data_IF_891986115423
#
_entry.id   IF_891986115423
#
_cell.length_a   1.000
_cell.length_b   1.000
_cell.length_c   1.000
_cell.angle_alpha   90.00
_cell.angle_beta   90.00
_cell.angle_gamma   90.00
#
_symmetry.space_group_name_H-M   'P 1'
#
loop_
_entity.id
_entity.type
_entity.pdbx_description
1 polymer ?
#
# COMPACT_ATOMS: atom_id res chain seq x y z
N UNK A 1 -57.76 -17.02 43.89
CA UNK A 1 -57.87 -18.06 43.20
C UNK A 1 -56.97 -17.92 41.95
N UNK A 2 -56.10 -18.88 41.79
CA UNK A 2 -54.85 -18.89 40.77
C UNK A 2 -55.26 -18.41 39.28
N UNK A 3 -54.28 -17.76 38.56
CA UNK A 3 -54.01 -18.47 36.87
C UNK A 3 -52.01 -18.21 37.07
N UNK A 4 -51.58 -19.35 36.97
CA UNK A 4 -50.22 -19.27 36.10
C UNK A 4 -49.55 -19.49 35.29
N UNK A 5 -48.47 -18.69 34.46
CA UNK A 5 -47.59 -19.27 34.03
C UNK A 5 -48.00 -18.77 32.26
N UNK A 6 -46.82 -18.55 31.61
CA UNK A 6 -46.93 -18.35 30.23
C UNK A 6 -45.45 -17.16 30.05
N UNK A 7 -44.28 -18.00 30.51
CA UNK A 7 -42.51 -18.26 29.67
C UNK A 7 -43.08 -18.21 27.73
N UNK A 8 -41.66 -17.22 28.11
CA UNK A 8 -40.62 -16.67 27.21
C UNK A 8 -41.40 -17.08 25.53
N UNK A 9 -40.59 -15.75 24.53
CA UNK A 9 -39.45 -15.84 23.71
C UNK A 9 -39.29 -14.47 23.36
N UNK A 10 -37.95 -13.94 23.79
CA UNK A 10 -36.37 -13.91 23.29
C UNK A 10 -36.60 -13.16 21.88
N UNK A 11 -36.08 -12.17 21.52
CA UNK A 11 -36.01 -11.62 20.30
C UNK A 11 -35.33 -10.29 19.88
N UNK A 12 -34.31 -9.43 21.28
CA UNK A 12 -33.55 -8.60 21.06
C UNK A 12 -32.70 -8.94 19.40
N UNK A 13 -32.84 -7.63 18.48
CA UNK A 13 -32.08 -7.78 17.10
C UNK A 13 -31.56 -6.79 17.17
N UNK A 14 -30.21 -7.03 17.99
CA UNK A 14 -28.89 -6.52 18.31
C UNK A 14 -28.34 -6.31 16.69
N UNK A 15 -28.38 -5.39 16.18
CA UNK A 15 -27.58 -5.13 14.79
C UNK A 15 -26.04 -5.47 15.09
N UNK A 16 -25.47 -6.24 15.00
CA UNK A 16 -24.30 -6.41 14.88
C UNK A 16 -23.42 -5.63 13.95
N UNK A 17 -23.26 -4.26 14.22
CA UNK A 17 -22.47 -3.67 13.00
C UNK A 17 -20.95 -4.68 13.34
N UNK A 18 -20.84 -5.16 11.93
CA UNK A 18 -19.65 -5.85 11.86
C UNK A 18 -18.65 -5.22 11.87
N UNK A 19 -17.59 -4.67 12.99
CA UNK A 19 -16.15 -4.27 12.77
C UNK A 19 -15.91 -5.16 11.57
N UNK A 20 -15.27 -4.47 10.22
CA UNK A 20 -14.51 -4.91 9.31
C UNK A 20 -13.54 -5.11 9.85
N UNK A 21 -12.62 -6.10 10.22
CA UNK A 21 -11.39 -6.54 11.14
C UNK A 21 -10.20 -6.04 9.63
N UNK A 22 -10.06 -4.77 9.79
CA UNK A 22 -8.53 -4.10 9.44
C UNK A 22 -7.64 -5.30 9.16
N UNK A 23 -7.67 -6.07 8.59
CA UNK A 23 -6.79 -7.69 8.65
C UNK A 23 -5.76 -7.50 7.88
N UNK A 24 -4.78 -6.80 8.74
CA UNK A 24 -3.18 -7.36 8.54
C UNK A 24 -2.35 -8.86 9.20
N UNK A 25 -2.71 -9.47 8.06
CA UNK A 25 -2.12 -10.65 8.56
C UNK A 25 -0.93 -11.13 8.08
N UNK A 26 -0.22 -11.92 8.57
CA UNK A 26 1.09 -12.44 9.36
C UNK A 26 1.08 -14.03 7.84
N UNK A 27 2.25 -14.31 6.82
CA UNK A 27 2.86 -15.72 6.83
C UNK A 27 4.38 -15.46 6.92
N UNK A 28 4.44 -16.79 7.14
CA UNK A 28 5.93 -17.58 7.08
C UNK A 28 5.89 -17.98 5.70
N UNK A 29 7.24 -17.39 5.07
CA UNK A 29 7.27 -17.94 3.84
C UNK A 29 8.97 -18.44 3.76
N UNK A 30 9.15 -19.79 3.08
CA UNK A 30 10.48 -20.34 3.72
C UNK A 30 11.26 -20.34 2.31
N UNK A 31 12.53 -20.68 1.72
CA UNK A 31 13.50 -21.01 0.58
C UNK A 31 13.67 -22.11 1.27
N UNK A 32 13.40 -23.75 0.98
CA UNK A 32 13.68 -24.89 1.19
C UNK A 32 14.98 -25.12 0.55
N UNK A 33 15.90 -25.77 0.50
CA UNK A 33 17.32 -26.17 -0.04
C UNK A 33 17.97 -25.02 -1.08
N UNK A 34 17.37 -23.58 -1.23
CA UNK A 34 18.35 -22.77 -1.64
C UNK A 34 17.00 -22.50 -3.01
N UNK A 35 15.79 -23.23 -3.11
CA UNK A 35 14.91 -23.18 -4.45
C UNK A 35 14.13 -21.96 -3.77
N UNK A 36 13.41 -21.34 -5.07
CA UNK A 36 12.63 -20.50 -5.31
C UNK A 36 11.20 -21.40 -4.75
N UNK A 37 10.48 -20.16 -3.71
CA UNK A 37 9.20 -20.59 -2.83
C UNK A 37 8.24 -19.46 -3.42
N UNK A 38 7.06 -19.94 -3.23
CA UNK A 38 5.89 -18.63 -3.42
C UNK A 38 4.79 -19.15 -2.64
N UNK A 39 4.48 -18.09 -1.58
CA UNK A 39 3.75 -18.48 -0.99
C UNK A 39 2.25 -17.70 -0.84
N UNK A 40 1.51 -17.86 -1.72
CA UNK A 40 0.41 -17.64 -2.04
C UNK A 40 -0.70 -17.14 -1.15
N UNK A 41 -0.51 -15.42 -0.45
CA UNK A 41 -1.35 -14.72 0.27
C UNK A 41 -1.90 -13.40 -0.64
N UNK A 42 -3.47 -13.03 -0.07
CA UNK A 42 -4.05 -11.70 -0.82
C UNK A 42 -3.48 -10.36 -0.28
N UNK A 43 -1.92 -9.86 -0.82
CA UNK A 43 -1.38 -9.19 -0.20
C UNK A 43 -2.13 -8.18 0.14
N UNK A 44 -3.27 -7.43 -1.44
CA UNK A 44 -3.45 -6.49 -1.12
C UNK A 44 -2.43 -5.31 -1.83
N UNK A 45 -1.49 -5.65 -2.24
CA UNK A 45 -0.20 -5.02 -2.41
C UNK A 45 0.54 -4.42 -1.54
N UNK A 46 0.08 -4.62 -0.05
CA UNK A 46 1.18 -3.90 0.81
C UNK A 46 1.32 -5.29 1.40
N UNK A 47 2.97 -5.75 1.90
CA UNK A 47 3.80 -6.37 2.40
C UNK A 47 5.37 -6.06 3.10
N UNK A 48 5.12 -6.04 4.16
CA UNK A 48 6.65 -5.94 4.96
C UNK A 48 7.05 -7.04 5.79
N UNK A 49 8.32 -7.16 5.78
CA UNK A 49 9.49 -8.56 6.37
C UNK A 49 9.07 -7.96 8.28
N UNK A 50 8.87 -8.90 9.07
CA UNK A 50 8.59 -8.39 10.36
C UNK A 50 9.67 -9.06 10.84
N UNK A 51 10.42 -10.46 10.51
CA UNK A 51 11.88 -10.75 11.22
C UNK A 51 12.14 -11.79 9.69
N UNK A 52 13.55 -12.03 9.96
CA UNK A 52 13.95 -12.69 9.16
C UNK A 52 14.53 -14.32 10.12
N UNK A 53 14.13 -14.97 9.59
CA UNK A 53 14.42 -16.99 10.10
C UNK A 53 15.76 -17.26 9.47
N UNK A 54 16.31 -17.30 8.78
CA UNK A 54 17.54 -18.19 7.86
C UNK A 54 18.52 -17.02 8.30
N UNK A 55 19.63 -17.88 8.67
CA UNK A 55 20.98 -17.23 8.14
C UNK A 55 21.32 -16.49 6.81
N UNK A 56 20.85 -17.22 5.91
CA UNK A 56 20.67 -16.65 4.90
C UNK A 56 20.44 -15.19 4.53
N UNK A 57 20.76 -14.34 3.92
CA UNK A 57 20.31 -12.76 3.73
C UNK A 57 18.98 -12.99 2.69
N UNK A 58 17.57 -11.90 3.97
CA UNK A 58 16.65 -11.79 2.86
C UNK A 58 16.23 -10.20 2.36
N UNK A 59 17.27 -10.23 1.34
CA UNK A 59 16.84 -9.01 0.43
C UNK A 59 16.02 -8.78 -0.31
N UNK A 60 15.09 -7.94 -0.32
CA UNK A 60 14.18 -7.76 -1.56
C UNK A 60 14.43 -7.15 -2.41
N UNK A 61 13.90 -7.94 -3.74
CA UNK A 61 14.32 -7.86 -4.97
C UNK A 61 15.40 -8.70 -5.44
N UNK A 62 15.62 -9.95 -4.38
CA UNK A 62 17.08 -10.26 -4.30
C UNK A 62 16.21 -11.65 -4.43
N UNK A 63 16.49 -11.99 -2.96
CA UNK A 63 15.98 -13.15 -2.20
C UNK A 63 15.09 -13.43 -1.51
N UNK A 64 13.42 -12.51 -1.37
CA UNK A 64 12.76 -12.51 -1.33
C UNK A 64 12.07 -11.30 -1.87
N UNK A 65 10.11 -11.38 -2.41
CA UNK A 65 9.74 -10.35 -3.02
C UNK A 65 7.96 -10.90 -2.65
N UNK A 66 7.19 -9.93 -3.54
CA UNK A 66 5.70 -9.68 -3.28
C UNK A 66 4.59 -9.59 -4.42
N UNK A 67 3.93 -9.97 -4.91
CA UNK A 67 2.99 -9.52 -5.59
C UNK A 67 1.57 -9.67 -5.36
N UNK A 68 0.51 -9.34 -5.70
CA UNK A 68 -1.43 -9.04 -5.42
C UNK A 68 -1.11 -10.26 -4.24
N UNK A 69 -0.87 -11.52 -5.67
CA UNK A 69 -1.33 -12.75 -5.36
C UNK A 69 -0.45 -13.62 -4.38
N UNK A 70 0.62 -12.85 -3.89
CA UNK A 70 1.50 -13.79 -2.66
C UNK A 70 2.96 -13.41 -2.74
N UNK A 71 3.58 -13.77 -2.11
CA UNK A 71 5.03 -13.42 -1.52
C UNK A 71 5.82 -14.63 -2.05
N UNK A 72 7.67 -14.24 -3.03
CA UNK A 72 7.81 -15.50 -2.97
C UNK A 72 9.34 -15.16 -2.39
N UNK A 73 9.66 -16.03 -1.91
CA UNK A 73 11.31 -16.07 -0.96
C UNK A 73 12.12 -17.35 -2.43
N UNK A 74 13.86 -16.82 -2.20
CA UNK A 74 14.69 -17.63 -2.72
C UNK A 74 15.95 -17.63 -1.91
N UNK A 75 17.04 -18.33 -2.69
CA UNK A 75 18.33 -18.56 -2.54
C UNK A 75 18.52 -18.48 -0.76
N UNK A 76 17.53 -18.71 -0.46
CA UNK A 76 17.55 -19.43 1.74
C UNK A 76 16.86 -18.84 2.38
N UNK A 77 16.82 -17.82 1.76
CA UNK A 77 15.75 -16.78 2.70
C UNK A 77 14.27 -17.38 3.02
N UNK A 78 14.65 -17.11 4.56
CA UNK A 78 13.36 -17.59 5.57
C UNK A 78 12.96 -16.56 6.55
N UNK A 79 11.92 -15.90 6.29
CA UNK A 79 11.42 -14.93 7.39
C UNK A 79 9.77 -14.65 7.26
N UNK A 80 9.48 -14.08 8.21
CA UNK A 80 7.44 -13.74 8.70
C UNK A 80 7.28 -12.63 7.90
N UNK A 81 6.29 -12.49 7.43
CA UNK A 81 5.94 -11.53 6.59
C UNK A 81 4.53 -10.86 6.82
N UNK A 82 3.98 -9.38 7.26
CA UNK A 82 2.96 -9.08 7.36
C UNK A 82 2.37 -8.56 5.82
N UNK A 83 1.15 -8.77 5.67
CA UNK A 83 0.59 -8.40 4.38
C UNK A 83 -1.07 -7.65 4.63
N UNK A 84 -1.70 -6.83 3.56
CA UNK A 84 -2.87 -6.14 3.89
C UNK A 84 -2.53 -5.06 4.91
N UNK A 85 -3.87 -4.25 4.89
CA UNK A 85 -4.11 -2.59 5.02
C UNK A 85 -4.61 -2.71 6.50
N UNK A 86 -3.24 -2.63 7.53
CA UNK A 86 -3.50 -2.41 8.80
C UNK A 86 -2.76 -2.44 9.39
N UNK A 87 -1.46 -1.31 9.08
CA UNK A 87 -0.23 -0.77 9.77
C UNK A 87 -0.57 0.13 11.03
N UNK A 88 -1.12 -0.11 12.24
CA UNK A 88 -1.66 1.06 13.07
C UNK A 88 -1.61 0.15 14.51
N UNK A 89 -1.16 -0.78 14.87
CA UNK A 89 -1.09 -0.95 16.40
C UNK A 89 -0.77 0.19 17.60
N UNK A 90 -1.55 0.64 17.76
CA UNK A 90 -1.27 1.91 18.71
C UNK A 90 -2.53 1.79 19.89
N UNK A 91 -1.93 1.74 20.84
CA UNK A 91 -2.86 1.04 22.15
C UNK A 91 -3.46 2.64 22.41
N UNK A 92 -4.53 1.73 23.20
CA UNK A 92 -5.36 2.54 24.82
C UNK A 92 -6.02 4.01 24.61
N UNK A 93 -6.93 4.61 25.10
CA UNK A 93 -8.40 5.51 25.82
C UNK A 93 -7.76 6.34 25.28
N UNK A 94 -8.52 7.35 24.63
CA UNK A 94 -9.20 8.58 24.98
C UNK A 94 -10.51 8.95 24.63
N UNK A 95 -11.44 8.42 25.22
CA UNK A 95 -13.17 8.91 25.44
C UNK A 95 -12.73 10.15 25.58
N UNK A 96 -12.30 11.30 24.38
CA UNK A 96 -12.06 12.81 24.93
C UNK A 96 -14.19 12.99 24.29
N UNK A 97 -14.88 12.74 25.64
CA UNK A 97 -16.35 13.37 25.25
C UNK A 97 -15.89 14.78 25.72
N UNK A 98 -15.99 15.31 24.61
CA UNK A 98 -16.29 16.99 24.33
C UNK A 98 -17.44 17.46 24.88
N UNK A 99 -17.87 17.53 25.82
CA UNK A 99 -18.93 18.14 26.41
C UNK A 99 -18.95 19.74 26.15
N UNK A 100 -19.61 20.61 24.97
CA UNK A 100 -20.40 21.71 25.06
C UNK A 100 -21.51 21.75 24.03
N UNK A 101 -23.08 20.87 24.42
CA UNK A 101 -24.11 21.23 23.34
C UNK A 101 -25.16 20.59 23.92
N UNK A 102 -25.70 21.04 24.93
CA UNK A 102 -26.82 20.58 25.64
C UNK A 102 -28.11 19.76 24.92
N UNK A 103 -28.24 18.83 25.31
CA UNK A 103 -29.76 17.60 25.80
C UNK A 103 -30.31 18.18 25.49
N UNK A 104 -31.62 19.08 24.99
CA UNK A 104 -32.82 19.02 25.55
C UNK A 104 -33.74 18.51 24.33
N UNK A 105 -34.08 17.56 24.77
CA UNK A 105 -35.16 16.62 23.80
C UNK A 105 -36.30 17.52 24.39
N UNK A 106 -36.94 18.33 23.74
CA UNK A 106 -38.15 19.03 24.30
C UNK A 106 -38.49 20.12 23.18
N UNK A 107 -38.87 19.93 22.25
CA UNK A 107 -40.08 20.24 21.44
C UNK A 107 -40.16 21.71 20.46
N UNK A 108 -40.29 21.26 19.20
CA UNK A 108 -40.87 22.41 18.04
C UNK A 108 -39.51 23.76 18.43
N UNK A 109 -40.04 23.89 16.59
CA UNK A 109 -40.38 23.81 15.36
C UNK A 109 -40.06 25.17 14.43
N UNK A 110 -39.77 24.32 13.18
CA UNK A 110 -40.21 25.67 12.11
C UNK A 110 -38.85 26.57 11.79
N UNK A 111 -38.74 26.19 10.15
CA UNK A 111 -38.30 26.22 8.68
C UNK A 111 -37.48 27.78 9.42
N UNK A 112 -36.56 27.55 8.71
CA UNK A 112 -36.01 28.76 7.82
C UNK A 112 -34.68 28.33 6.19
N UNK A 113 -35.36 28.58 5.36
CA UNK A 113 -35.00 28.56 4.17
C UNK A 113 -33.54 29.32 3.57
N UNK A 114 -32.11 28.88 3.74
CA UNK A 114 -31.41 29.54 3.59
C UNK A 114 -30.58 29.74 4.48
N UNK A 115 -29.22 29.86 4.48
CA UNK A 115 -28.08 29.53 3.17
C UNK A 115 -27.25 28.40 3.82
N UNK A 116 -26.67 27.80 2.91
CA UNK A 116 -25.31 27.00 2.75
C UNK A 116 -24.16 27.73 2.85
N UNK A 117 -23.91 28.14 3.81
CA UNK A 117 -22.49 29.23 3.99
C UNK A 117 -21.78 28.22 4.49
N UNK A 118 -21.26 26.83 3.98
CA UNK A 118 -20.17 26.10 3.42
C UNK A 118 -19.47 27.18 4.08
N UNK A 119 -19.06 26.18 5.28
CA UNK A 119 -18.14 26.15 6.50
C UNK A 119 -16.95 25.61 5.60
N UNK A 120 -15.90 25.92 5.13
CA UNK A 120 -14.91 25.79 4.34
C UNK A 120 -13.83 25.22 5.16
N UNK A 121 -14.22 24.37 6.57
CA UNK A 121 -13.27 24.08 7.21
C UNK A 121 -12.17 23.51 6.27
N UNK A 122 -11.15 24.64 5.88
CA UNK A 122 -9.77 24.01 5.53
C UNK A 122 -9.08 23.11 6.53
N UNK A 123 -9.42 21.72 6.38
CA UNK A 123 -8.47 21.15 6.97
C UNK A 123 -7.23 21.66 6.97
N UNK A 124 -6.39 21.65 7.67
CA UNK A 124 -5.02 21.65 7.91
C UNK A 124 -4.37 19.92 7.07
N UNK A 125 -4.31 19.82 6.28
CA UNK A 125 -3.56 18.79 5.84
C UNK A 125 -2.67 18.49 7.02
N UNK A 126 -2.26 17.04 7.34
CA UNK A 126 -1.16 16.98 8.14
C UNK A 126 -0.34 16.93 7.36
N UNK A 127 1.10 18.29 7.65
CA UNK A 127 2.00 17.45 6.41
C UNK A 127 2.74 15.94 6.57
N UNK A 128 2.52 15.18 6.39
CA UNK A 128 2.76 14.35 6.41
C UNK A 128 4.56 14.16 5.76
N UNK A 129 5.53 14.51 6.97
CA UNK A 129 6.68 14.62 6.69
C UNK A 129 7.23 12.59 6.39
N UNK A 130 7.84 12.23 5.17
CA UNK A 130 8.07 10.73 5.35
C UNK A 130 9.18 10.60 6.19
N UNK A 131 8.89 9.69 7.30
CA UNK A 131 9.88 8.89 7.85
C UNK A 131 10.48 8.01 7.07
N UNK A 132 10.74 7.91 5.57
CA UNK A 132 11.21 6.68 4.76
C UNK A 132 11.74 7.52 3.34
N UNK A 133 12.63 6.78 2.72
CA UNK A 133 12.82 7.41 1.07
C UNK A 133 11.81 7.05 0.56
N UNK A 134 10.67 7.94 0.09
CA UNK A 134 9.64 7.73 -1.00
C UNK A 134 9.75 7.15 -1.67
N UNK A 135 11.45 7.40 -2.88
CA UNK A 135 11.93 6.90 -3.62
C UNK A 135 12.54 6.24 -3.10
N UNK A 136 13.44 4.71 -3.42
CA UNK A 136 13.90 3.93 -2.46
C UNK A 136 15.21 4.38 -3.88
N UNK A 137 16.19 4.20 -2.79
CA UNK A 137 17.55 4.31 -3.09
C UNK A 137 18.35 3.96 -4.25
N UNK A 138 18.13 2.83 -4.47
CA UNK A 138 18.44 2.01 -5.90
C UNK A 138 17.87 3.20 -7.10
N UNK A 139 16.49 3.28 -6.72
CA UNK A 139 15.68 4.28 -7.61
C UNK A 139 15.91 5.54 -7.89
N UNK A 140 16.61 5.93 -6.89
CA UNK A 140 17.89 7.33 -7.53
C UNK A 140 19.15 7.63 -8.28
N UNK A 141 18.69 8.37 -9.42
CA UNK A 141 20.41 8.42 -10.19
C UNK A 141 19.70 8.61 -11.58
N UNK A 142 20.45 8.17 -12.67
CA UNK A 142 20.63 8.35 -13.84
C UNK A 142 20.78 7.28 -14.38
N UNK A 143 19.97 6.39 -15.49
CA UNK A 143 19.74 5.32 -16.22
C UNK A 143 19.29 5.29 -17.53
N UNK A 144 20.10 4.37 -18.14
CA UNK A 144 19.82 4.02 -19.78
C UNK A 144 19.23 2.71 -19.95
N UNK A 145 17.95 2.86 -20.87
CA UNK A 145 17.97 1.55 -21.41
C UNK A 145 17.27 1.70 -22.14
N UNK A 146 16.40 0.49 -23.31
CA UNK A 146 16.29 -0.13 -24.42
C UNK A 146 14.83 -0.76 -24.34
N UNK A 147 13.42 0.15 -24.75
CA UNK A 147 12.43 -0.45 -25.01
C UNK A 147 12.74 -2.12 -25.95
N UNK A 148 12.49 -3.39 -25.08
CA UNK A 148 12.56 -4.49 -25.29
C UNK A 148 11.82 -5.08 -26.99
N UNK A 149 10.50 -4.06 -26.62
CA UNK A 149 9.57 -4.40 -28.29
C UNK A 149 10.18 -3.42 -29.66
N UNK A 150 10.43 -2.37 -29.08
CA UNK A 150 10.64 -1.72 -30.14
C UNK A 150 12.13 -1.19 -30.63
N UNK A 151 12.93 -1.78 -29.69
CA UNK A 151 14.40 -1.30 -29.55
C UNK A 151 14.81 0.23 -29.27
N UNK A 152 13.69 1.12 -28.85
CA UNK A 152 14.51 2.47 -28.87
C UNK A 152 15.29 2.47 -27.64
N UNK A 153 15.74 3.93 -27.94
CA UNK A 153 16.75 3.94 -26.58
C UNK A 153 16.19 4.74 -25.75
N UNK A 154 16.16 4.77 -24.55
CA UNK A 154 15.56 5.76 -23.46
C UNK A 154 16.26 5.54 -22.12
N UNK A 155 16.74 7.32 -21.57
CA UNK A 155 17.04 7.37 -20.56
C UNK A 155 16.07 8.03 -19.58
N UNK A 156 16.34 7.74 -18.31
CA UNK A 156 15.68 8.31 -17.12
C UNK A 156 16.48 9.07 -16.15
N UNK A 157 16.22 9.95 -15.82
CA UNK A 157 16.66 10.44 -13.91
C UNK A 157 15.45 10.73 -13.25
N UNK A 158 16.16 10.00 -12.27
CA UNK A 158 14.69 9.80 -11.04
C UNK A 158 15.61 10.27 -9.96
N UNK A 159 15.11 11.81 -9.39
CA UNK A 159 15.41 12.52 -8.29
C UNK A 159 14.92 11.61 -7.02
N UNK A 160 15.21 12.49 -6.07
CA UNK A 160 14.75 11.96 -4.64
C UNK A 160 13.59 12.42 -3.86
N UNK A 161 13.16 12.61 -4.70
CA UNK A 161 11.26 13.48 -4.87
C UNK A 161 10.58 12.60 -5.34
N UNK A 162 11.48 11.93 -6.21
CA UNK A 162 10.27 10.93 -7.55
C UNK A 162 10.61 11.63 -8.90
N UNK A 163 10.46 12.89 -8.82
CA UNK A 163 10.09 13.51 -10.38
C UNK A 163 11.20 12.81 -11.05
N UNK A 164 10.88 12.14 -12.80
CA UNK A 164 11.28 11.13 -13.38
C UNK A 164 11.26 11.95 -14.73
N UNK A 165 12.40 12.45 -15.55
CA UNK A 165 12.98 13.22 -16.86
C UNK A 165 13.67 12.31 -17.38
N UNK A 166 13.37 12.42 -18.39
CA UNK A 166 14.47 11.82 -19.61
C UNK A 166 13.86 11.50 -20.89
N UNK A 167 14.15 10.48 -21.83
CA UNK A 167 13.85 10.93 -22.92
C UNK A 167 13.66 9.28 -23.65
N UNK A 168 12.68 9.36 -24.81
CA UNK A 168 12.40 7.93 -25.32
C UNK A 168 12.66 8.37 -26.78
N UNK A 169 13.53 7.25 -26.95
CA UNK A 169 13.88 7.79 -29.16
C UNK A 169 14.37 9.67 -29.25
N UNK A 170 13.40 10.69 -29.87
CA UNK A 170 13.32 12.10 -30.11
C UNK A 170 12.64 12.97 -28.64
N UNK A 171 12.04 12.18 -27.77
CA UNK A 171 11.10 12.71 -27.33
C UNK A 171 11.05 12.90 -25.86
N UNK A 172 10.78 14.06 -25.72
CA UNK A 172 10.63 14.51 -24.01
C UNK A 172 9.80 13.07 -23.12
N UNK A 173 10.23 12.72 -22.08
CA UNK A 173 9.55 11.60 -21.13
C UNK A 173 9.54 12.30 -19.80
N UNK A 174 8.46 12.45 -18.96
CA UNK A 174 8.05 12.46 -18.08
C UNK A 174 7.25 11.98 -17.11
N UNK A 175 7.32 11.64 -15.58
CA UNK A 175 7.03 10.63 -14.55
C UNK A 175 6.96 10.96 -13.48
N UNK A 176 6.45 10.25 -12.47
CA UNK A 176 6.81 9.62 -10.91
C UNK A 176 7.06 9.05 -10.72
N UNK A 177 7.83 8.45 -9.66
CA UNK A 177 8.21 7.35 -8.86
C UNK A 177 7.66 7.41 -7.52
N UNK A 178 7.10 6.82 -7.03
CA UNK A 178 6.48 6.47 -5.63
C UNK A 178 6.70 5.24 -5.00
N UNK A 179 7.43 4.72 -3.88
CA UNK A 179 7.43 3.59 -3.32
C UNK A 179 7.87 2.70 -4.15
N UNK A 180 7.29 1.98 -5.02
CA UNK A 180 8.10 0.96 -6.04
C UNK A 180 7.40 1.09 -7.12
N UNK A 181 6.64 2.08 -7.61
CA UNK A 181 5.84 2.01 -9.22
C UNK A 181 6.29 3.67 -9.55
N UNK A 182 6.30 3.58 -11.02
CA UNK A 182 6.68 4.51 -11.50
C UNK A 182 5.50 4.93 -12.97
N UNK A 183 5.53 5.88 -12.91
CA UNK A 183 4.41 6.40 -13.85
C UNK A 183 4.67 6.89 -15.12
N UNK A 184 4.81 6.57 -16.13
CA UNK A 184 5.99 7.02 -17.15
C UNK A 184 4.76 7.71 -18.42
N UNK A 185 4.68 8.53 -19.21
CA UNK A 185 4.06 9.15 -20.02
C UNK A 185 2.40 8.49 -19.40
N UNK A 186 1.46 8.99 -18.26
CA UNK A 186 0.70 8.43 -17.77
C UNK A 186 0.15 6.92 -17.57
N UNK A 187 1.22 5.55 -18.34
CA UNK A 187 1.31 4.67 -17.63
C UNK A 187 1.93 4.08 -16.31
N UNK A 188 1.63 3.28 -15.62
CA UNK A 188 1.83 3.12 -14.43
C UNK A 188 2.37 1.32 -14.76
N UNK A 189 3.75 1.09 -14.00
CA UNK A 189 4.77 0.50 -13.89
C UNK A 189 4.93 0.03 -12.44
N UNK A 190 5.18 -1.55 -12.51
CA UNK A 190 5.66 -1.98 -11.21
C UNK A 190 7.51 -1.89 -10.99
N UNK A 191 8.07 -1.42 -10.22
CA UNK A 191 9.34 -1.13 -10.70
C UNK A 191 10.44 -1.95 -9.14
N UNK A 192 11.50 -3.20 -10.26
CA UNK A 192 11.90 -3.61 -9.37
C UNK A 192 13.29 -3.41 -9.49
N UNK A 193 14.41 -3.70 -8.54
CA UNK A 193 15.47 -3.31 -9.15
C UNK A 193 16.29 -5.05 -9.35
N UNK A 194 17.49 -4.23 -9.84
CA UNK A 194 18.00 -5.94 -10.35
C UNK A 194 19.94 -5.49 -9.98
N UNK A 195 21.17 -6.56 -10.09
CA UNK A 195 22.05 -6.38 -10.00
C UNK A 195 22.79 -4.75 -10.70
N UNK A 196 22.29 -4.48 -11.87
CA UNK A 196 22.96 -3.34 -12.71
C UNK A 196 22.05 -2.31 -12.55
N UNK A 197 20.68 -1.98 -12.27
CA UNK A 197 19.59 -0.62 -12.48
C UNK A 197 18.57 -1.30 -11.86
N UNK A 198 17.57 -1.20 -12.29
CA UNK A 198 16.23 -1.82 -12.36
C UNK A 198 15.31 -2.08 -13.36
N UNK A 199 14.08 -2.70 -13.40
CA UNK A 199 13.27 -3.30 -14.11
C UNK A 199 11.80 -2.43 -13.98
N UNK A 200 10.90 -2.08 -15.12
CA UNK A 200 9.78 -1.76 -14.72
C UNK A 200 8.91 -2.24 -15.86
N UNK A 201 7.56 -3.07 -15.27
CA UNK A 201 7.00 -3.91 -15.30
C UNK A 201 5.83 -3.23 -15.94
N UNK A 202 4.83 -3.09 -16.82
CA UNK A 202 3.64 -2.57 -17.29
C UNK A 202 2.42 -2.85 -15.85
N UNK A 203 1.89 -2.18 -15.66
CA UNK A 203 0.30 -2.44 -14.51
C UNK A 203 -0.59 -3.22 -15.43
N UNK A 204 -1.00 -3.33 -16.59
CA UNK A 204 -1.60 -3.31 -17.56
C UNK A 204 -2.22 -4.86 -17.84
N UNK A 205 -1.24 -5.57 -18.81
CA UNK A 205 -0.92 -6.78 -19.07
C UNK A 205 0.29 -7.16 -18.79
N UNK A 206 1.73 -6.51 -18.01
CA UNK A 206 2.65 -7.14 -17.61
C UNK A 206 3.23 -7.75 -18.63
N UNK A 207 3.07 -7.70 -19.77
CA UNK A 207 3.92 -7.24 -21.02
C UNK A 207 5.23 -6.50 -21.54
N UNK A 208 4.75 -5.46 -21.21
CA UNK A 208 5.72 -4.66 -21.36
C UNK A 208 6.92 -4.56 -20.19
N UNK A 209 8.02 -4.78 -20.38
CA UNK A 209 8.94 -4.80 -19.47
C UNK A 209 10.25 -3.43 -20.35
N UNK A 210 10.39 -2.96 -19.43
CA UNK A 210 12.04 -2.19 -19.56
C UNK A 210 13.05 -2.02 -18.77
N UNK A 211 13.97 -2.86 -18.67
CA UNK A 211 15.24 -2.38 -18.47
C UNK A 211 16.13 -1.21 -18.39
N UNK A 212 16.73 -1.27 -17.24
CA UNK A 212 17.30 0.45 -17.22
C UNK A 212 18.93 -0.10 -16.22
N UNK A 213 19.98 0.40 -16.98
CA UNK A 213 20.73 0.09 -16.46
C UNK A 213 21.32 1.53 -15.94
N UNK A 214 22.48 1.55 -14.29
CA UNK A 214 22.57 2.55 -13.98
C UNK A 214 24.11 3.12 -14.98
N UNK A 215 23.83 4.49 -14.96
CA UNK A 215 25.27 5.25 -15.92
C UNK A 215 26.14 5.27 -14.99
#
# INVERSE_FOLDING_TARGET
MAACRGWIVAGGVALLVGAGAVHAAQVECRSEGYHYNYCRVDTQGVVRMLQQQSSSPCDRGRSWGYDRRGIWVDDGCSAVFEYGYGGGYDGVASRGRGDDGALVAGVAALAIIGAIASSQHHADRPHYEPTGPRVPGWAVGSFSGSDSESGTDMGVRIDPYGQIDGYYGHRQLTGQFDGDRAYLGGRGYSAYATRDGFRLVADDDGRMVIDFYRD
#
